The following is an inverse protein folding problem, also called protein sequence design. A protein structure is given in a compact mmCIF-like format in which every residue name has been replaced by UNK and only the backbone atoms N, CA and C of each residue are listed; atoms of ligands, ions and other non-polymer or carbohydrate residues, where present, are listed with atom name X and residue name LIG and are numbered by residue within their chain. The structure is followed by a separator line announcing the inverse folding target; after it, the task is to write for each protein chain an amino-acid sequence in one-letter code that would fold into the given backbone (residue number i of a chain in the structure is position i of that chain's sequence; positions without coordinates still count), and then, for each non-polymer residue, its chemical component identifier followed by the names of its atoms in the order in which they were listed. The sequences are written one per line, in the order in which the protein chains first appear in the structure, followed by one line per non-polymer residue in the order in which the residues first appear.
data_IF_942662156136
#
_entry.id   IF_942662156136
#
_cell.length_a   1.000
_cell.length_b   1.000
_cell.length_c   1.000
_cell.angle_alpha   90.00
_cell.angle_beta   90.00
_cell.angle_gamma   90.00
#
_symmetry.space_group_name_H-M   'P 1'
#
loop_
_entity.id
_entity.type
_entity.pdbx_description
1 polymer ?
#
# COMPACT_ATOMS: atom_id res chain seq x y z
N UNK A 1 21.59 25.86 -8.69
CA UNK A 1 21.15 24.17 -9.26
C UNK A 1 20.33 24.46 -8.49
N UNK A 2 19.13 23.61 -9.05
CA UNK A 2 17.52 23.57 -8.89
C UNK A 2 17.26 22.20 -8.49
N UNK A 3 17.42 21.33 -7.17
CA UNK A 3 17.45 20.21 -7.12
C UNK A 3 15.51 19.58 -7.13
N UNK A 4 15.93 19.02 -8.56
CA UNK A 4 14.30 17.95 -8.87
C UNK A 4 14.31 16.86 -7.89
N UNK A 5 13.66 17.21 -6.75
CA UNK A 5 13.37 15.32 -5.92
C UNK A 5 12.22 14.97 -7.11
N UNK A 6 12.57 14.60 -8.28
CA UNK A 6 11.50 13.50 -8.23
C UNK A 6 11.51 12.27 -7.97
N UNK A 7 10.81 11.86 -7.16
CA UNK A 7 10.81 10.66 -7.23
C UNK A 7 10.98 9.49 -6.10
N UNK A 8 11.17 10.05 -4.40
CA UNK A 8 11.41 8.97 -3.99
C UNK A 8 10.24 8.38 -2.67
N UNK A 9 9.53 7.81 -2.93
CA UNK A 9 8.34 7.40 -2.15
C UNK A 9 8.89 6.74 -0.93
N UNK A 10 7.88 7.21 0.09
CA UNK A 10 8.17 7.04 1.72
C UNK A 10 7.70 5.81 1.75
N UNK A 11 8.18 4.81 2.18
CA UNK A 11 7.61 2.98 2.61
C UNK A 11 7.94 3.12 4.59
N UNK A 12 6.84 2.97 4.77
CA UNK A 12 6.83 2.75 6.19
C UNK A 12 6.21 1.58 6.96
N UNK A 13 7.18 0.62 7.11
CA UNK A 13 7.00 -0.50 7.65
C UNK A 13 7.20 -0.44 8.90
N UNK A 14 6.26 -0.94 9.80
CA UNK A 14 6.05 -1.14 11.33
C UNK A 14 4.70 -0.20 11.93
N UNK A 15 4.54 0.54 11.17
CA UNK A 15 3.51 1.61 11.40
C UNK A 15 1.58 1.40 10.47
N UNK A 16 0.85 1.43 11.58
CA UNK A 16 -0.58 1.56 10.73
C UNK A 16 -0.91 2.78 9.88
N UNK A 17 -1.28 2.06 8.63
CA UNK A 17 -1.65 3.00 8.09
C UNK A 17 -3.35 3.36 7.76
N UNK A 18 -3.75 4.66 7.06
CA UNK A 18 -5.16 4.53 7.36
C UNK A 18 -5.47 3.77 6.11
N UNK A 19 -6.80 3.34 6.21
CA UNK A 19 -7.74 2.48 5.05
C UNK A 19 -7.41 3.09 4.06
N UNK A 20 -7.43 4.39 3.79
CA UNK A 20 -7.46 5.65 2.22
C UNK A 20 -5.58 5.19 1.75
N UNK A 21 -4.36 5.34 2.45
CA UNK A 21 -3.33 4.89 2.16
C UNK A 21 -3.16 3.50 1.76
N UNK A 22 -1.91 3.58 0.16
CA UNK A 22 -1.59 2.65 -0.78
C UNK A 22 -1.08 1.98 0.07
N UNK A 23 -1.39 0.33 0.33
CA UNK A 23 -0.62 -0.60 1.23
C UNK A 23 -0.13 -1.54 0.63
N UNK A 24 0.99 -1.44 1.03
CA UNK A 24 1.61 -3.00 -0.08
C UNK A 24 2.05 -4.80 0.69
N UNK A 25 0.84 -5.14 0.03
CA UNK A 25 0.26 -6.27 0.47
C UNK A 25 0.93 -7.54 -0.45
N UNK A 26 1.26 -8.50 0.72
CA UNK A 26 1.88 -10.09 0.17
C UNK A 26 0.61 -10.84 0.20
N UNK A 27 0.69 -11.44 -0.90
CA UNK A 27 -0.91 -12.55 -1.04
C UNK A 27 -0.22 -14.14 -0.12
N UNK A 28 -0.80 -14.56 0.63
CA UNK A 28 -0.53 -15.52 1.46
C UNK A 28 -0.14 -16.65 0.86
N UNK A 29 -0.63 -16.77 -1.00
CA UNK A 29 -1.19 -18.36 -1.23
C UNK A 29 0.33 -18.15 -2.62
N UNK A 30 0.63 -17.28 -3.19
CA UNK A 30 1.52 -17.25 -4.10
C UNK A 30 2.69 -16.30 -3.93
N UNK A 31 3.25 -15.65 -2.69
CA UNK A 31 4.29 -14.82 -1.95
C UNK A 31 4.22 -13.48 -2.68
N UNK A 32 3.63 -13.00 -4.08
CA UNK A 32 3.26 -11.85 -5.02
C UNK A 32 2.90 -10.87 -3.72
N UNK A 33 3.91 -9.78 -4.06
CA UNK A 33 3.80 -8.11 -3.67
C UNK A 33 3.00 -8.06 -4.50
N UNK A 34 2.08 -6.99 -4.11
CA UNK A 34 1.39 -6.27 -4.80
C UNK A 34 0.67 -4.22 -4.08
N UNK A 35 0.48 -3.33 -4.77
CA UNK A 35 0.15 -2.29 -3.96
C UNK A 35 -1.47 -2.22 -4.67
N UNK A 36 -2.12 -1.55 -2.91
CA UNK A 36 -3.55 -1.99 -3.01
C UNK A 36 -4.30 -0.83 -2.03
N UNK A 37 -4.93 0.12 -1.84
CA UNK A 37 -5.75 0.95 -1.06
C UNK A 37 -6.70 -0.28 -0.15
N UNK A 38 -6.87 0.03 0.95
CA UNK A 38 -7.57 -0.89 1.64
C UNK A 38 -9.33 -0.82 1.92
N UNK A 39 -9.41 0.58 1.27
CA UNK A 39 -11.03 1.19 0.73
C UNK A 39 -11.77 0.70 -0.61
N UNK A 40 -11.20 -0.65 -0.77
CA UNK A 40 -11.87 -1.35 -1.64
C UNK A 40 -13.15 -2.46 -0.88
N UNK A 41 -13.78 -2.78 -2.16
CA UNK A 41 -15.00 -3.84 -1.90
C UNK A 41 -14.04 -5.41 -1.97
N UNK A 42 -13.43 -5.45 -2.89
CA UNK A 42 -12.25 -6.73 -2.67
C UNK A 42 -11.10 -6.28 -3.44
N UNK A 43 -10.10 -6.80 -3.02
CA UNK A 43 -8.63 -7.02 -3.41
C UNK A 43 -8.41 -8.08 -3.90
N UNK A 44 -7.69 -8.56 -4.96
CA UNK A 44 -7.52 -9.45 -5.89
C UNK A 44 -6.22 -9.36 -6.28
N UNK A 45 -5.26 -10.54 -5.97
CA UNK A 45 -4.11 -11.10 -6.70
C UNK A 45 -4.30 -10.73 -8.16
N UNK A 46 -2.85 -10.27 -8.53
CA UNK A 46 -2.98 -10.07 -10.21
C UNK A 46 -1.93 -11.56 -10.61
N UNK A 47 -1.66 -12.20 -9.80
CA UNK A 47 -0.46 -13.79 -9.99
C UNK A 47 -1.38 -14.59 -9.75
N UNK A 48 -2.41 -14.72 -9.05
CA UNK A 48 -3.14 -16.10 -8.45
C UNK A 48 -4.70 -15.87 -8.33
N UNK A 49 -4.94 -14.51 -8.75
CA UNK A 49 -6.65 -14.27 -8.61
C UNK A 49 -7.25 -14.40 -7.27
N UNK A 50 -6.20 -14.66 -6.50
CA UNK A 50 -6.94 -15.26 -5.18
C UNK A 50 -7.62 -13.33 -4.71
N UNK A 51 -8.89 -13.25 -3.95
CA UNK A 51 -9.58 -12.25 -3.84
C UNK A 51 -10.57 -12.42 -2.59
N UNK A 52 -9.78 -11.33 -1.92
CA UNK A 52 -11.11 -11.17 -0.48
C UNK A 52 -11.12 -9.32 -0.43
N UNK A 53 -12.69 -9.65 0.28
CA UNK A 53 -13.14 -8.54 1.02
C UNK A 53 -12.68 -8.05 1.96
N UNK A 54 -11.47 -6.68 2.33
CA UNK A 54 -11.08 -6.24 3.18
C UNK A 54 -11.69 -6.26 4.18
N UNK A 55 -12.84 -6.01 4.91
CA UNK A 55 -13.98 -5.86 5.28
C UNK A 55 -14.35 -6.81 6.37
N UNK A 56 -14.00 -8.16 5.62
CA UNK A 56 -14.87 -9.43 6.08
C UNK A 56 -13.39 -10.02 6.58
N UNK A 57 -12.26 -10.33 5.70
CA UNK A 57 -11.33 -11.36 5.86
C UNK A 57 -10.09 -10.73 5.16
N UNK A 58 -8.74 -10.13 5.95
CA UNK A 58 -7.69 -9.75 5.83
C UNK A 58 -6.67 -11.15 5.78
N UNK A 59 -7.16 -12.17 6.23
CA UNK A 59 -6.44 -13.21 6.45
C UNK A 59 -5.49 -14.03 4.95
N UNK A 60 -5.95 -13.42 4.13
CA UNK A 60 -5.76 -13.77 2.52
C UNK A 60 -3.90 -12.92 1.88
N UNK A 61 -4.22 -12.23 2.68
CA UNK A 61 -3.48 -10.98 2.61
C UNK A 61 -2.40 -9.88 3.74
N UNK A 62 -1.32 -10.19 3.35
CA UNK A 62 -0.48 -10.07 4.58
C UNK A 62 0.05 -8.39 4.32
N UNK A 63 -0.27 -7.59 5.09
CA UNK A 63 0.02 -6.11 5.03
C UNK A 63 1.55 -5.95 5.57
N UNK A 64 2.45 -5.72 4.33
CA UNK A 64 3.47 -5.87 4.87
C UNK A 64 4.02 -4.31 4.72
N UNK A 65 3.28 -3.21 4.36
CA UNK A 65 3.86 -1.91 4.53
C UNK A 65 3.06 -1.06 4.28
N UNK A 66 2.84 0.62 4.21
CA UNK A 66 2.09 1.36 3.26
C UNK A 66 2.96 2.87 2.86
N UNK A 67 2.54 2.87 1.52
CA UNK A 67 3.39 4.16 1.48
C UNK A 67 2.49 5.86 1.66
N UNK A 68 3.74 6.37 2.02
CA UNK A 68 3.26 7.78 2.33
C UNK A 68 2.62 8.35 1.55
N UNK A 69 1.59 8.75 1.06
CA UNK A 69 1.03 9.72 -0.13
C UNK A 69 1.69 11.32 0.40
N UNK A 70 2.75 11.69 -0.01
CA UNK A 70 3.15 13.15 0.22
C UNK A 70 2.50 14.15 -0.81
N UNK A 71 0.97 14.14 -0.62
CA UNK A 71 0.44 14.92 -1.28
C UNK A 71 0.07 16.20 -0.41
N UNK A 72 1.61 17.36 -0.29
CA UNK A 72 1.24 18.59 0.16
C UNK A 72 2.03 18.82 1.66
N UNK A 73 3.58 18.77 1.27
CA UNK A 73 3.70 20.24 2.02
C UNK A 73 5.21 20.06 2.33
N UNK A 74 5.97 20.72 1.39
CA UNK A 74 7.13 21.12 0.97
C UNK A 74 6.77 23.08 2.01
N UNK A 75 7.32 22.94 3.35
CA UNK A 75 6.85 23.87 3.49
C UNK A 75 8.00 25.39 3.45
N UNK A 76 7.68 26.36 2.81
CA UNK A 76 8.78 27.44 2.23
C UNK A 76 9.71 28.02 3.31
N UNK A 77 10.53 27.50 3.70
CA UNK A 77 11.88 28.65 4.17
C UNK A 77 12.67 28.77 3.05
#
# INVERSE_FOLDING_TARGET
MSYINQGRERIQFDRKGKTKDLHILECTRCSNEFRSTMNVNQIECSNCSTSTNPKLDLSLFKVIGFIENLQGSEVRC
#
